data_IF_974123887530
#
_entry.id   IF_974123887530
#
_cell.length_a   1.000
_cell.length_b   1.000
_cell.length_c   1.000
_cell.angle_alpha   90.00
_cell.angle_beta   90.00
_cell.angle_gamma   90.00
#
_symmetry.space_group_name_H-M   'P 1'
#
loop_
_entity.id
_entity.type
_entity.pdbx_description
1 polymer ?
#
# COMPACT_ATOMS: atom_id res chain seq x y z
N UNK A 1 -58.98 -22.72 -9.64
CA UNK A 1 -58.69 -21.65 -9.17
C UNK A 1 -58.15 -21.22 -7.75
N UNK A 2 -56.72 -21.46 -7.30
CA UNK A 2 -55.67 -20.37 -7.94
C UNK A 2 -55.08 -20.29 -7.22
N UNK A 3 -53.61 -20.64 -7.11
CA UNK A 3 -52.71 -21.00 -6.03
C UNK A 3 -52.18 -19.01 -5.32
N UNK A 4 -52.45 -19.16 -4.42
CA UNK A 4 -51.28 -17.72 -3.24
C UNK A 4 -50.45 -18.36 -2.63
N UNK A 5 -50.01 -17.31 -3.88
CA UNK A 5 -48.20 -17.85 -3.67
C UNK A 5 -47.99 -15.91 -3.73
N UNK A 6 -47.22 -15.57 -2.25
CA UNK A 6 -46.88 -14.27 -2.21
C UNK A 6 -45.67 -14.17 -2.66
N UNK A 7 -45.59 -13.00 -4.12
CA UNK A 7 -44.32 -12.85 -4.62
C UNK A 7 -43.42 -11.56 -3.41
N UNK A 8 -42.80 -12.07 -2.99
CA UNK A 8 -41.92 -10.83 -1.74
C UNK A 8 -40.75 -10.54 -3.12
N UNK A 9 -40.89 -9.68 -4.10
CA UNK A 9 -40.05 -8.02 -3.72
C UNK A 9 -38.83 -8.57 -4.01
N UNK A 10 -38.68 -8.16 -4.91
CA UNK A 10 -37.39 -7.55 -5.73
C UNK A 10 -37.23 -6.44 -5.07
N UNK A 11 -36.53 -6.07 -4.02
CA UNK A 11 -35.61 -4.86 -3.59
C UNK A 11 -34.35 -4.88 -4.14
N UNK A 12 -34.11 -4.36 -5.08
CA UNK A 12 -32.66 -4.01 -6.02
C UNK A 12 -32.59 -2.53 -5.04
N UNK A 13 -32.19 -2.64 -3.74
CA UNK A 13 -31.39 -1.17 -3.30
C UNK A 13 -30.34 -0.86 -3.89
N UNK A 14 -30.53 -0.04 -5.19
CA UNK A 14 -29.27 0.49 -5.61
C UNK A 14 -29.17 1.79 -4.94
N UNK A 15 -28.75 1.53 -4.00
CA UNK A 15 -27.96 2.63 -2.80
C UNK A 15 -27.19 4.04 -4.03
N UNK A 16 -27.68 4.86 -4.22
CA UNK A 16 -27.28 6.05 -4.80
C UNK A 16 -26.65 6.98 -3.59
N UNK A 17 -25.42 7.05 -3.38
CA UNK A 17 -24.70 8.24 -3.29
C UNK A 17 -23.14 7.94 -3.93
N UNK A 18 -23.20 8.74 -4.25
CA UNK A 18 -21.89 9.04 -4.83
C UNK A 18 -20.73 9.47 -4.31
N UNK A 19 -19.61 8.38 -4.17
CA UNK A 19 -18.54 8.63 -3.00
C UNK A 19 -17.85 9.28 -3.42
N UNK A 20 -17.52 9.66 -5.17
CA UNK A 20 -16.41 10.18 -5.49
C UNK A 20 -16.32 12.17 -5.09
N UNK A 21 -16.65 12.37 -4.46
CA UNK A 21 -16.54 13.91 -4.47
C UNK A 21 -16.14 14.65 -2.90
N UNK A 22 -15.92 13.22 -1.88
CA UNK A 22 -15.63 13.53 -0.34
C UNK A 22 -14.22 14.46 -0.55
N UNK A 23 -13.99 15.81 0.03
CA UNK A 23 -12.70 16.17 0.06
C UNK A 23 -12.20 15.02 0.99
N UNK A 24 -12.39 14.10 2.42
CA UNK A 24 -11.65 12.54 2.64
C UNK A 24 -11.18 11.62 2.11
N UNK A 25 -12.21 11.68 0.92
CA UNK A 25 -11.73 10.87 -0.07
C UNK A 25 -10.78 10.86 -0.91
N UNK A 26 -10.06 12.20 -1.11
CA UNK A 26 -9.31 12.75 -2.14
C UNK A 26 -7.93 12.61 -1.24
N UNK A 27 -8.05 13.09 0.18
CA UNK A 27 -6.88 13.20 1.31
C UNK A 27 -6.80 11.33 1.70
N UNK A 28 -7.65 11.37 2.00
CA UNK A 28 -7.20 9.24 2.04
C UNK A 28 -6.43 8.98 0.94
N UNK A 29 -6.83 9.44 -0.53
CA UNK A 29 -5.88 8.46 -1.83
C UNK A 29 -4.89 9.05 -1.95
N UNK A 30 -4.64 10.49 -1.66
CA UNK A 30 -3.04 10.80 -1.81
C UNK A 30 -2.17 10.97 -0.12
N UNK A 31 -2.44 10.43 0.48
CA UNK A 31 -2.06 10.06 2.14
C UNK A 31 -1.43 11.39 2.32
N UNK A 32 -2.24 12.18 2.57
CA UNK A 32 -1.94 13.47 2.89
C UNK A 32 -2.44 13.84 4.41
N UNK A 33 -3.05 12.47 4.99
CA UNK A 33 -3.17 12.52 6.38
C UNK A 33 -2.58 11.42 7.07
N UNK A 34 -1.38 10.87 6.49
CA UNK A 34 -0.18 9.82 7.08
C UNK A 34 0.35 10.55 8.18
N UNK A 35 0.18 10.20 9.72
CA UNK A 35 1.35 10.92 10.74
C UNK A 35 3.07 10.52 10.55
N UNK A 36 3.75 11.04 11.39
CA UNK A 36 5.19 10.51 10.45
C UNK A 36 5.64 9.27 11.05
N UNK A 37 6.48 8.66 10.56
CA UNK A 37 6.54 7.17 10.25
C UNK A 37 7.14 6.79 11.50
N UNK A 38 7.00 7.37 12.67
CA UNK A 38 7.98 7.01 13.67
C UNK A 38 6.83 5.87 14.85
N UNK A 39 5.83 5.54 14.56
CA UNK A 39 4.82 5.05 14.54
C UNK A 39 4.70 3.14 14.26
N UNK A 40 5.41 2.92 13.78
CA UNK A 40 5.84 1.56 13.56
C UNK A 40 5.41 0.17 14.49
N UNK A 41 4.70 0.35 14.85
CA UNK A 41 4.27 -1.31 15.55
C UNK A 41 2.81 -0.77 15.37
N UNK A 42 2.32 -1.34 14.33
CA UNK A 42 0.59 -2.04 14.82
C UNK A 42 -0.62 -1.05 13.82
N UNK A 43 -0.06 -0.72 12.28
CA UNK A 43 -1.31 -0.57 11.63
C UNK A 43 -2.14 -1.57 11.10
N UNK A 44 -3.27 -1.98 11.92
CA UNK A 44 -4.05 -2.83 11.34
C UNK A 44 -4.74 -2.51 9.99
N UNK A 45 -5.03 -2.74 8.86
CA UNK A 45 -5.65 -2.47 7.55
C UNK A 45 -6.93 -1.84 7.80
N UNK A 46 -6.79 -0.55 7.34
CA UNK A 46 -8.11 0.17 7.92
C UNK A 46 -9.03 0.06 6.56
N UNK A 47 -10.55 -0.87 7.27
CA UNK A 47 -11.69 -0.83 6.30
C UNK A 47 -11.86 0.44 7.30
N UNK A 48 -12.77 1.51 6.23
CA UNK A 48 -13.83 2.67 6.35
C UNK A 48 -14.54 1.94 5.47
N UNK A 49 -15.76 1.31 6.46
CA UNK A 49 -17.52 1.38 6.21
C UNK A 49 -18.03 1.18 7.16
N UNK A 50 -18.66 1.97 8.38
CA UNK A 50 -19.68 1.40 9.47
C UNK A 50 -18.84 0.18 10.61
N UNK A 51 -19.36 0.60 11.56
CA UNK A 51 -19.15 -0.64 12.88
C UNK A 51 -17.60 -0.58 13.36
N UNK A 52 -16.90 -0.01 13.89
CA UNK A 52 -15.57 -0.07 14.58
C UNK A 52 -16.09 -0.26 16.34
N UNK A 53 -17.41 -0.68 16.50
CA UNK A 53 -18.15 -0.86 17.79
C UNK A 53 -18.68 -2.74 18.01
N UNK A 54 -18.69 -3.42 16.85
CA UNK A 54 -18.88 -4.59 16.63
C UNK A 54 -17.86 -5.82 16.58
N UNK A 55 -16.81 -5.52 16.96
CA UNK A 55 -15.60 -6.24 16.91
C UNK A 55 -14.84 -6.87 18.08
N UNK A 56 -15.45 -6.50 19.39
CA UNK A 56 -15.12 -7.32 20.39
C UNK A 56 -16.35 -8.91 20.85
N UNK A 57 -17.25 -8.73 19.61
CA UNK A 57 -18.45 -9.70 20.21
C UNK A 57 -17.93 -10.41 19.26
N UNK A 58 -16.76 -11.42 18.93
CA UNK A 58 -16.49 -12.68 18.54
C UNK A 58 -17.52 -13.87 18.95
N UNK A 59 -18.69 -13.96 18.69
CA UNK A 59 -19.79 -14.83 19.35
C UNK A 59 -18.54 -16.13 18.64
N UNK A 60 -18.07 -16.92 20.03
CA UNK A 60 -17.92 -18.36 19.86
C UNK A 60 -18.55 -19.30 18.80
N UNK A 61 -18.18 -19.24 18.32
CA UNK A 61 -19.11 -19.94 16.66
C UNK A 61 -19.42 -21.57 17.70
N UNK A 62 -20.12 -22.09 18.50
CA UNK A 62 -20.46 -22.76 19.13
C UNK A 62 -20.02 -24.18 18.60
N UNK A 63 -19.58 -25.77 18.88
CA UNK A 63 -18.94 -26.57 18.57
C UNK A 63 -20.18 -26.86 17.93
N UNK A 64 -19.38 -28.14 16.66
CA UNK A 64 -20.77 -27.95 15.60
C UNK A 64 -20.73 -29.71 16.17
N UNK A 65 -22.01 -30.07 16.76
CA UNK A 65 -22.69 -31.59 16.83
C UNK A 65 -22.82 -32.01 15.79
N UNK A 66 -22.24 -33.23 15.62
CA UNK A 66 -22.82 -33.97 14.37
C UNK A 66 -24.61 -34.04 14.68
N UNK A 67 -24.59 -34.31 13.11
CA UNK A 67 -26.29 -34.28 13.40
C UNK A 67 -27.06 -35.85 13.27
N UNK A 68 -27.50 -36.51 14.13
CA UNK A 68 -27.83 -37.60 14.55
C UNK A 68 -28.12 -38.13 13.30
N UNK A 69 -27.76 -39.20 12.82
CA UNK A 69 -28.38 -40.46 11.88
C UNK A 69 -29.71 -40.56 11.49
N UNK A 70 -30.64 -40.23 12.13
CA UNK A 70 -32.50 -40.61 12.25
C UNK A 70 -32.51 -38.94 11.99
N UNK A 71 -31.82 -37.78 11.70
CA UNK A 71 -32.38 -36.73 11.33
C UNK A 71 -31.98 -36.37 9.66
N UNK A 72 -31.50 -36.80 9.32
CA UNK A 72 -30.12 -36.90 7.92
C UNK A 72 -31.50 -37.21 6.76
N UNK A 73 -32.59 -36.20 6.65
CA UNK A 73 -33.80 -36.34 6.10
C UNK A 73 -33.54 -35.84 4.38
N UNK A 74 -33.99 -36.05 3.45
CA UNK A 74 -33.94 -35.18 2.17
C UNK A 74 -33.63 -33.60 2.06
N UNK A 75 -34.56 -33.40 3.12
CA UNK A 75 -34.52 -31.58 3.21
C UNK A 75 -32.90 -31.16 3.71
N UNK A 76 -32.33 -31.66 4.79
CA UNK A 76 -30.90 -31.84 5.33
C UNK A 76 -29.99 -32.11 4.10
N UNK A 77 -30.30 -33.32 3.02
CA UNK A 77 -29.42 -33.92 2.20
C UNK A 77 -29.22 -32.35 1.47
N UNK A 78 -30.38 -31.55 0.61
CA UNK A 78 -30.52 -30.27 -0.06
C UNK A 78 -30.11 -29.02 0.41
N UNK A 79 -29.87 -28.97 1.54
CA UNK A 79 -29.37 -28.05 2.73
C UNK A 79 -27.73 -28.27 2.27
N UNK A 80 -27.41 -29.25 2.66
CA UNK A 80 -25.85 -29.43 2.76
C UNK A 80 -25.73 -29.34 1.49
N UNK A 81 -25.67 -29.96 0.37
CA UNK A 81 -25.43 -29.62 -1.23
C UNK A 81 -25.27 -28.26 -1.06
N UNK A 82 -26.81 -27.23 -1.55
CA UNK A 82 -26.66 -25.99 -0.92
C UNK A 82 -25.13 -25.24 -0.81
N UNK A 83 -25.27 -25.53 0.75
CA UNK A 83 -24.25 -25.43 1.51
C UNK A 83 -22.52 -25.37 0.52
N UNK A 84 -22.75 -26.77 0.17
CA UNK A 84 -21.35 -27.16 -0.30
C UNK A 84 -21.05 -26.28 -1.35
N UNK A 85 -21.72 -25.96 -2.57
CA UNK A 85 -22.07 -25.14 -3.56
C UNK A 85 -21.69 -23.81 -3.51
N UNK A 86 -22.18 -23.10 -2.15
CA UNK A 86 -21.92 -21.76 -2.18
C UNK A 86 -20.43 -21.71 -1.66
N UNK A 87 -19.72 -22.99 -0.32
CA UNK A 87 -18.70 -22.65 -0.19
C UNK A 87 -17.88 -23.10 -1.11
N UNK A 88 -18.17 -23.39 -2.12
CA UNK A 88 -17.19 -23.99 -3.27
C UNK A 88 -17.03 -22.09 -3.83
N UNK A 89 -18.71 -21.58 -4.43
CA UNK A 89 -18.30 -20.55 -5.11
C UNK A 89 -17.40 -19.32 -4.24
N UNK A 90 -18.25 -19.58 -2.94
CA UNK A 90 -17.05 -18.46 -1.86
C UNK A 90 -15.74 -18.73 -1.89
N UNK A 91 -14.99 -19.76 -1.94
CA UNK A 91 -13.61 -20.26 -2.53
C UNK A 91 -12.98 -19.97 -3.63
N UNK A 92 -13.47 -19.96 -4.67
CA UNK A 92 -13.35 -19.27 -5.94
C UNK A 92 -13.41 -18.44 -6.09
N UNK A 93 -14.46 -17.39 -5.39
CA UNK A 93 -14.38 -15.99 -5.59
C UNK A 93 -13.54 -15.51 -4.83
N UNK A 94 -12.94 -15.62 -3.68
CA UNK A 94 -11.87 -15.59 -2.78
C UNK A 94 -10.63 -15.57 -3.67
N UNK A 95 -10.36 -16.66 -4.09
CA UNK A 95 -8.86 -17.26 -5.07
C UNK A 95 -8.73 -16.06 -6.19
N UNK A 96 -9.89 -15.85 -7.11
CA UNK A 96 -9.70 -14.83 -8.08
C UNK A 96 -8.93 -13.56 -7.81
N UNK A 97 -9.68 -12.98 -6.46
CA UNK A 97 -9.29 -11.40 -5.73
C UNK A 97 -8.51 -11.76 -5.32
N UNK A 98 -7.36 -13.11 -4.85
CA UNK A 98 -5.74 -12.93 -4.02
C UNK A 98 -4.97 -13.16 -5.66
N UNK A 99 -5.52 -14.01 -6.37
CA UNK A 99 -4.92 -14.13 -7.72
C UNK A 99 -4.73 -12.32 -8.48
N UNK A 100 -5.78 -11.68 -9.07
CA UNK A 100 -5.83 -10.58 -9.10
C UNK A 100 -4.85 -9.12 -8.20
N UNK A 101 -4.59 -9.30 -7.01
CA UNK A 101 -4.06 -9.27 -5.94
C UNK A 101 -2.83 -9.47 -6.50
N UNK A 102 -2.19 -10.60 -6.80
CA UNK A 102 -1.07 -10.90 -7.17
C UNK A 102 0.08 -10.38 -8.28
N UNK A 103 -1.28 -10.63 -9.19
CA UNK A 103 -1.05 -10.10 -10.80
C UNK A 103 -0.61 -8.31 -10.65
N UNK A 104 -1.57 -8.03 -10.01
CA UNK A 104 -1.37 -6.52 -10.05
C UNK A 104 -0.06 -5.76 -9.45
N UNK A 105 0.34 -6.47 -8.13
CA UNK A 105 1.74 -6.62 -7.02
C UNK A 105 2.73 -6.89 -8.08
N UNK A 106 2.61 -7.95 -8.90
CA UNK A 106 3.76 -7.93 -9.92
C UNK A 106 4.16 -6.93 -11.01
N UNK A 107 2.46 -7.10 -11.66
CA UNK A 107 2.70 -5.64 -12.76
C UNK A 107 3.72 -4.32 -12.01
N UNK A 108 2.92 -3.82 -11.06
CA UNK A 108 3.83 -2.95 -10.13
C UNK A 108 5.13 -3.17 -10.37
N UNK A 109 5.52 -4.09 -9.23
CA UNK A 109 6.72 -4.73 -8.77
C UNK A 109 7.72 -4.84 -10.25
N UNK A 110 7.27 -5.06 -11.56
CA UNK A 110 7.80 -4.78 -12.80
C UNK A 110 7.77 -3.13 -13.04
N UNK A 111 6.80 -2.47 -13.00
CA UNK A 111 7.16 -0.92 -13.64
C UNK A 111 8.25 0.18 -12.72
N UNK A 112 7.73 -0.37 -11.60
CA UNK A 112 8.84 0.32 -10.81
C UNK A 112 10.58 -0.29 -10.88
N UNK A 113 10.92 -0.97 -11.44
CA UNK A 113 12.33 -1.69 -11.52
C UNK A 113 12.75 -1.23 -12.67
N UNK A 114 11.14 -0.94 -13.72
CA UNK A 114 11.93 0.22 -14.83
C UNK A 114 12.16 1.24 -14.50
N UNK A 115 11.38 2.08 -13.56
CA UNK A 115 11.14 3.11 -13.31
C UNK A 115 13.01 3.45 -12.65
N UNK A 116 12.87 2.82 -11.46
CA UNK A 116 14.44 2.49 -11.35
C UNK A 116 15.40 2.82 -12.23
N UNK A 117 15.52 1.84 -12.81
CA UNK A 117 16.68 1.80 -14.11
C UNK A 117 16.68 3.01 -14.92
N UNK A 118 15.84 3.84 -15.65
CA UNK A 118 15.37 4.67 -16.07
C UNK A 118 16.08 5.94 -15.55
N UNK A 119 15.53 6.15 -14.43
CA UNK A 119 16.37 6.91 -13.44
C UNK A 119 17.34 6.96 -12.96
N UNK A 120 18.10 5.97 -12.80
CA UNK A 120 19.24 5.20 -13.00
C UNK A 120 20.43 5.81 -13.67
N UNK A 121 19.41 5.61 -15.25
CA UNK A 121 20.19 6.07 -16.43
C UNK A 121 20.43 7.63 -16.58
N UNK A 122 19.41 7.95 -16.58
CA UNK A 122 19.03 9.72 -16.24
C UNK A 122 20.07 10.99 -15.40
N UNK A 123 20.33 9.77 -13.96
CA UNK A 123 21.18 10.66 -13.49
C UNK A 123 22.24 10.45 -13.37
N UNK A 124 22.98 9.18 -14.09
CA UNK A 124 24.69 9.20 -14.62
C UNK A 124 24.37 10.21 -16.04
N UNK A 125 23.75 10.00 -16.58
CA UNK A 125 23.65 11.12 -17.69
C UNK A 125 23.85 12.43 -17.73
N UNK A 126 23.29 13.14 -16.61
CA UNK A 126 23.52 14.38 -15.73
C UNK A 126 24.27 14.65 -15.49
N UNK A 127 25.38 13.59 -14.75
CA UNK A 127 26.47 13.88 -13.65
C UNK A 127 27.48 13.81 -15.15
N UNK A 128 27.44 12.79 -16.34
CA UNK A 128 28.36 12.60 -17.06
C UNK A 128 28.47 14.16 -17.46
N UNK A 129 27.44 14.97 -18.15
CA UNK A 129 27.55 16.52 -18.72
C UNK A 129 27.83 17.26 -17.77
N UNK A 130 27.41 16.86 -16.25
CA UNK A 130 28.27 17.87 -15.42
C UNK A 130 29.81 18.04 -15.33
N UNK A 131 30.26 16.70 -15.21
CA UNK A 131 31.55 16.49 -15.48
C UNK A 131 32.37 17.21 -16.29
N UNK A 132 31.73 16.90 -17.52
CA UNK A 132 32.13 17.77 -19.13
C UNK A 132 32.15 19.48 -18.67
N UNK A 133 30.70 19.85 -18.52
CA UNK A 133 30.91 21.23 -18.63
C UNK A 133 32.09 22.00 -16.88
N UNK A 134 31.96 21.42 -16.04
CA UNK A 134 33.21 21.60 -14.96
C UNK A 134 34.48 21.37 -15.49
N UNK A 135 34.66 20.66 -16.68
CA UNK A 135 35.94 20.16 -17.36
C UNK A 135 36.30 21.40 -18.26
N UNK A 136 35.03 21.76 -18.89
CA UNK A 136 35.63 23.08 -19.59
C UNK A 136 35.56 24.57 -19.40
N UNK A 137 34.62 24.55 -18.08
CA UNK A 137 34.99 25.95 -16.90
C UNK A 137 36.41 25.94 -16.71
N UNK A 138 37.06 25.26 -16.21
CA UNK A 138 38.26 24.96 -15.76
C UNK A 138 39.25 25.23 -16.84
N UNK A 139 39.44 24.49 -17.86
CA UNK A 139 39.90 25.00 -19.41
C UNK A 139 39.96 25.82 -20.00
N UNK A 140 38.78 26.97 -19.59
CA UNK A 140 38.92 28.56 -20.12
C UNK A 140 39.13 29.24 -18.78
N UNK A 141 39.55 28.77 -17.24
CA UNK A 141 40.16 29.50 -16.26
C UNK A 141 41.26 29.97 -16.41
N UNK A 142 42.50 29.19 -17.03
CA UNK A 142 43.55 29.19 -17.28
C UNK A 142 44.50 29.98 -17.93
N UNK A 143 44.25 31.41 -18.17
CA UNK A 143 44.15 32.80 -18.40
C UNK A 143 43.99 33.71 -17.19
N UNK A 144 43.70 33.97 -16.11
CA UNK A 144 44.14 34.62 -14.89
C UNK A 144 44.92 34.30 -14.02
N UNK A 145 46.14 35.66 -14.49
CA UNK A 145 47.00 35.84 -13.56
C UNK A 145 46.70 36.51 -12.16
N UNK A 146 47.62 35.63 -11.29
CA UNK A 146 47.63 36.28 -10.00
C UNK A 146 47.95 37.39 -9.87
N UNK A 147 46.93 38.23 -9.36
CA UNK A 147 47.35 39.67 -8.91
C UNK A 147 47.28 39.71 -7.19
N UNK A 148 49.31 40.05 -6.91
CA UNK A 148 48.89 40.50 -5.29
C UNK A 148 48.82 41.39 -5.13
N UNK A 149 47.49 41.95 -4.40
CA UNK A 149 47.43 42.74 -3.12
C UNK A 149 46.53 42.79 -2.18
N UNK A 150 46.93 42.12 -1.15
CA UNK A 150 47.01 43.32 -0.25
C UNK A 150 45.25 43.50 0.45
N UNK A 151 44.44 43.64 1.63
CA UNK A 151 44.10 44.14 2.76
C UNK A 151 42.34 44.21 2.68
N UNK A 152 42.49 43.66 3.90
CA UNK A 152 41.57 44.13 4.85
C UNK A 152 39.97 43.17 4.80
N UNK A 153 39.37 42.82 5.49
CA UNK A 153 39.24 42.43 6.78
C UNK A 153 38.06 41.67 7.45
N UNK A 154 38.29 40.67 8.50
CA UNK A 154 36.54 40.49 9.61
C UNK A 154 36.24 39.13 9.52
N UNK A 155 36.29 38.33 10.60
CA UNK A 155 35.53 37.25 11.49
C UNK A 155 35.27 35.82 10.59
N UNK A 156 36.30 35.17 11.42
CA UNK A 156 35.42 34.52 12.47
C UNK A 156 34.61 33.62 12.25
N UNK A 157 33.77 32.71 12.47
CA UNK A 157 34.19 31.68 13.10
C UNK A 157 33.91 30.31 12.51
N UNK A 158 34.65 29.09 13.06
CA UNK A 158 34.42 27.66 12.21
C UNK A 158 33.64 26.80 12.47
N UNK A 159 33.14 25.74 11.44
CA UNK A 159 32.81 24.71 11.94
C UNK A 159 32.03 23.99 10.70
N UNK A 160 33.28 23.47 9.58
CA UNK A 160 33.30 22.01 8.52
C UNK A 160 33.75 21.31 9.21
N UNK A 161 33.59 19.89 9.36
CA UNK A 161 32.55 19.70 8.23
C UNK A 161 32.60 17.78 9.48
N UNK A 162 32.43 16.50 8.67
CA UNK A 162 31.43 15.56 9.34
C UNK A 162 31.92 14.31 9.64
N UNK A 163 31.58 13.37 10.37
CA UNK A 163 31.88 11.90 10.17
C UNK A 163 30.93 11.08 10.56
N UNK A 164 31.22 10.18 9.66
CA UNK A 164 30.65 8.96 9.36
C UNK A 164 31.51 8.04 10.73
N UNK A 165 31.07 7.89 11.38
CA UNK A 165 31.78 6.17 11.91
C UNK A 165 30.40 5.00 11.87
N UNK A 166 30.89 3.97 11.45
CA UNK A 166 30.46 2.78 11.51
C UNK A 166 30.55 2.09 12.75
N UNK A 167 29.58 1.51 13.48
CA UNK A 167 30.33 0.63 14.08
C UNK A 167 29.18 -0.45 14.65
N UNK A 168 29.59 -1.42 14.04
CA UNK A 168 28.90 -3.26 14.37
C UNK A 168 28.06 -3.56 15.44
N UNK A 169 26.95 -4.19 15.17
CA UNK A 169 26.76 -5.06 16.56
C UNK A 169 26.81 -5.40 18.02
N UNK A 170 25.32 -6.24 18.55
CA UNK A 170 25.12 -7.24 18.40
C UNK A 170 24.05 -8.10 18.32
N UNK A 171 23.21 -8.97 17.83
CA UNK A 171 22.76 -9.79 18.15
C UNK A 171 21.96 -10.32 19.50
N UNK A 172 21.01 -10.59 20.32
CA UNK A 172 20.60 -10.88 21.36
C UNK A 172 19.74 -12.44 21.00
N UNK A 173 19.67 -13.25 21.91
CA UNK A 173 18.85 -14.76 21.92
C UNK A 173 17.53 -14.78 22.18
#
# INVERSE_FOLDING_TARGET
MGSNGHSARLMCNDGNVSSAFSALHLLRSYSLLAPPADALLGRHFMNTDGSATAALQKRLRGGKKPIPTEQKDEKYYERRKRNNEAAKKSRDARKIREDHIALKALMLEHENAILKVQIASLREEAQSLRHVLIKQQTSGISQVSPIDATTTGNNRDPRSQPRSTAASLPCRA
#
